data_IF_158003495859
#
_entry.id   IF_158003495859
#
_cell.length_a   1.000
_cell.length_b   1.000
_cell.length_c   1.000
_cell.angle_alpha   90.00
_cell.angle_beta   90.00
_cell.angle_gamma   90.00
#
_symmetry.space_group_name_H-M   'P 1'
#
loop_
_entity.id
_entity.type
_entity.pdbx_description
1 polymer ?
#
# COMPACT_ATOMS: atom_id res chain seq x y z
N UNK A 1 13.85 6.49 32.18
CA UNK A 1 13.51 5.19 31.17
C UNK A 1 12.02 5.95 30.85
N UNK A 2 11.75 5.52 29.62
CA UNK A 2 10.72 5.16 29.41
C UNK A 2 9.89 4.23 29.28
N UNK A 3 8.58 4.00 29.68
CA UNK A 3 7.92 2.91 29.90
C UNK A 3 7.00 2.96 28.94
N UNK A 4 6.32 1.39 28.11
CA UNK A 4 5.30 1.29 27.08
C UNK A 4 4.03 1.52 27.70
N UNK A 5 3.21 2.26 27.40
CA UNK A 5 1.63 2.48 27.74
C UNK A 5 1.16 0.84 27.91
N UNK A 6 1.04 0.32 26.38
CA UNK A 6 0.32 -0.48 26.06
C UNK A 6 1.25 -1.32 25.25
N UNK A 7 0.73 -2.96 24.87
CA UNK A 7 1.59 -3.94 24.18
C UNK A 7 0.60 -4.53 23.64
N UNK A 8 0.46 -3.71 22.19
CA UNK A 8 -0.86 -4.70 21.81
C UNK A 8 -1.04 -5.87 21.01
N UNK A 9 0.87 -6.68 20.77
CA UNK A 9 1.04 -8.26 20.34
C UNK A 9 0.93 -8.79 21.76
N UNK A 10 1.20 -8.46 22.85
CA UNK A 10 0.32 -9.40 24.42
C UNK A 10 -1.11 -9.46 24.30
N UNK A 11 -2.04 -8.70 23.38
CA UNK A 11 -3.06 -8.99 23.51
C UNK A 11 -3.18 -9.40 22.57
N UNK A 12 -2.96 -9.89 21.33
CA UNK A 12 -3.02 -10.79 20.67
C UNK A 12 -3.50 -9.58 18.98
N UNK A 13 -2.90 -8.40 18.87
CA UNK A 13 -2.90 -7.54 17.61
C UNK A 13 -1.34 -6.93 17.22
N UNK A 14 -1.41 -7.38 15.93
CA UNK A 14 -0.68 -6.73 15.37
C UNK A 14 -0.51 -5.94 14.43
N UNK A 15 0.23 -4.87 14.22
CA UNK A 15 0.31 -3.86 13.48
C UNK A 15 1.12 -4.28 12.28
N UNK A 16 0.91 -3.88 10.99
CA UNK A 16 1.21 -3.53 9.71
C UNK A 16 1.03 -2.15 9.14
N UNK A 17 1.97 -1.84 8.05
CA UNK A 17 1.54 -0.95 7.28
C UNK A 17 2.26 -1.40 5.56
N UNK A 18 1.46 -1.07 4.82
CA UNK A 18 1.29 -1.87 3.52
C UNK A 18 2.12 -0.67 2.05
N UNK A 19 2.54 -0.16 2.60
CA UNK A 19 3.77 1.01 1.64
C UNK A 19 4.63 1.88 1.98
N UNK A 20 5.54 1.27 2.21
CA UNK A 20 7.06 1.44 2.23
C UNK A 20 7.73 1.19 1.37
N UNK A 21 8.67 2.76 1.25
CA UNK A 21 10.04 2.65 -0.16
C UNK A 21 10.94 2.84 0.69
N UNK A 22 11.36 2.45 2.14
CA UNK A 22 12.71 2.76 2.46
C UNK A 22 13.55 2.15 1.99
N UNK A 23 14.74 2.35 2.36
CA UNK A 23 15.86 0.98 1.54
C UNK A 23 15.80 -0.24 2.82
N UNK A 24 15.66 -1.25 2.06
CA UNK A 24 16.07 -2.76 2.96
C UNK A 24 16.35 -2.69 4.14
N UNK A 25 17.64 -2.76 3.73
CA UNK A 25 18.52 -2.26 5.06
C UNK A 25 18.06 -1.77 6.18
N UNK A 26 17.19 -0.83 5.74
CA UNK A 26 16.79 0.20 7.37
C UNK A 26 15.61 -0.29 7.76
N UNK A 27 14.90 -1.27 7.59
CA UNK A 27 13.89 -1.94 7.95
C UNK A 27 13.44 -2.24 9.09
N UNK A 28 14.50 -3.04 9.19
CA UNK A 28 14.53 -3.91 10.89
C UNK A 28 14.97 -2.40 12.19
N UNK A 29 15.31 -1.59 11.71
CA UNK A 29 15.81 -0.80 12.43
C UNK A 29 13.88 0.12 12.92
N UNK A 30 13.56 0.56 11.08
CA UNK A 30 12.04 0.94 11.60
C UNK A 30 10.80 0.20 12.30
N UNK A 31 10.92 -0.88 12.28
CA UNK A 31 10.18 -2.05 12.17
C UNK A 31 10.29 -2.01 13.91
N UNK A 32 11.28 -2.21 14.52
CA UNK A 32 11.88 -2.12 15.95
C UNK A 32 11.14 -0.89 16.42
N UNK A 33 11.78 0.24 16.09
CA UNK A 33 11.55 1.73 16.58
C UNK A 33 9.64 2.02 16.69
N UNK A 34 8.83 1.56 15.77
CA UNK A 34 7.76 2.31 15.74
C UNK A 34 6.92 0.99 15.76
N UNK A 35 7.19 0.01 16.60
CA UNK A 35 6.94 -1.54 17.12
C UNK A 35 5.52 -1.60 15.88
N UNK A 36 6.32 -1.89 14.67
CA UNK A 36 5.62 -2.90 13.71
C UNK A 36 6.25 -4.03 13.45
N UNK A 37 4.97 -4.89 12.77
CA UNK A 37 4.91 -6.31 12.83
C UNK A 37 5.42 -6.95 11.39
N UNK A 38 4.57 -6.36 10.81
CA UNK A 38 4.40 -6.39 8.89
C UNK A 38 4.57 -5.04 8.15
N UNK A 39 5.82 -5.42 7.22
CA UNK A 39 5.87 -4.17 6.68
C UNK A 39 6.59 -4.75 4.83
N UNK A 40 5.53 -4.99 3.77
CA UNK A 40 6.41 -4.94 3.11
C UNK A 40 6.85 -3.74 2.15
N UNK A 41 7.88 -4.26 1.87
CA UNK A 41 9.09 -3.06 1.05
C UNK A 41 8.69 -2.86 -0.68
N UNK A 42 8.16 -1.85 -0.88
CA UNK A 42 8.58 -1.37 -2.36
C UNK A 42 9.61 -1.44 -3.35
N UNK A 43 10.00 -2.36 -3.76
CA UNK A 43 11.79 -2.65 -4.21
C UNK A 43 11.36 -2.78 -5.81
N UNK A 44 10.06 -2.64 -6.60
CA UNK A 44 9.78 -2.28 -7.35
C UNK A 44 8.20 -1.54 -7.52
N UNK A 45 8.56 -0.30 -8.65
CA UNK A 45 7.40 0.90 -9.01
C UNK A 45 7.53 1.13 -10.21
N UNK A 46 6.62 0.73 -11.13
CA UNK A 46 6.32 1.26 -12.83
C UNK A 46 8.06 0.69 -13.40
N UNK A 47 8.76 1.44 -14.01
CA UNK A 47 9.73 1.23 -14.39
C UNK A 47 11.07 1.50 -13.57
N UNK A 48 10.58 1.25 -12.31
CA UNK A 48 11.70 1.65 -11.64
C UNK A 48 11.85 -0.14 -10.65
N UNK A 49 12.89 -0.75 -10.58
CA UNK A 49 13.03 -2.01 -10.63
C UNK A 49 14.70 -2.61 -9.85
N UNK A 50 14.32 -2.58 -8.45
CA UNK A 50 15.83 -2.80 -7.49
C UNK A 50 16.55 -4.33 -7.73
N UNK A 51 15.90 -4.76 -8.33
CA UNK A 51 16.65 -6.29 -8.97
C UNK A 51 16.66 -6.29 -10.11
N UNK A 52 16.84 -5.48 -10.91
CA UNK A 52 17.70 -5.29 -12.50
C UNK A 52 18.96 -5.22 -12.28
N UNK A 53 19.55 -4.60 -11.05
CA UNK A 53 20.92 -4.38 -10.79
C UNK A 53 21.53 -5.26 -9.66
N UNK A 54 20.87 -6.26 -8.96
CA UNK A 54 21.11 -7.37 -8.07
C UNK A 54 20.20 -8.87 -8.06
N UNK A 55 20.85 -9.55 -7.51
CA UNK A 55 20.18 -10.70 -7.89
C UNK A 55 18.88 -11.14 -6.72
N UNK A 56 18.20 -11.60 -7.41
CA UNK A 56 16.77 -12.14 -6.66
C UNK A 56 17.03 -12.70 -5.44
N UNK A 57 16.20 -12.62 -4.22
CA UNK A 57 16.44 -12.75 -2.99
C UNK A 57 16.12 -14.60 -3.16
N UNK A 58 16.61 -15.23 -2.30
CA UNK A 58 16.30 -16.71 -2.48
C UNK A 58 14.89 -16.93 -1.03
N UNK A 59 15.02 -15.93 -0.36
CA UNK A 59 13.76 -16.16 0.22
C UNK A 59 13.05 -14.52 0.28
N UNK A 60 12.09 -14.22 0.03
CA UNK A 60 11.59 -12.31 0.06
C UNK A 60 10.40 -12.51 1.35
N UNK A 61 10.16 -12.81 1.88
CA UNK A 61 10.01 -12.68 3.70
C UNK A 61 11.13 -12.99 4.32
N UNK A 62 11.30 -11.73 5.38
CA UNK A 62 12.31 -11.71 6.40
C UNK A 62 11.92 -11.58 7.90
N UNK A 63 12.88 -12.28 8.39
CA UNK A 63 12.30 -12.07 9.80
C UNK A 63 13.26 -11.24 10.41
N UNK A 64 13.09 -10.68 11.48
CA UNK A 64 13.88 -9.83 12.39
C UNK A 64 13.72 -10.79 13.64
N UNK A 65 13.24 -10.44 14.28
CA UNK A 65 12.52 -10.94 15.74
C UNK A 65 11.63 -12.35 15.58
N UNK A 66 11.00 -12.49 16.69
CA UNK A 66 10.09 -13.53 16.95
C UNK A 66 8.40 -13.58 16.00
N UNK A 67 8.22 -12.41 15.85
CA UNK A 67 6.88 -11.77 15.60
C UNK A 67 6.89 -10.52 14.56
N UNK A 68 8.17 -9.90 14.35
CA UNK A 68 8.19 -8.99 13.50
C UNK A 68 8.84 -9.71 11.95
N UNK A 69 8.13 -9.22 10.86
CA UNK A 69 8.84 -9.79 9.38
C UNK A 69 8.35 -8.50 8.41
N UNK A 70 8.84 -9.09 7.39
CA UNK A 70 9.26 -7.86 6.27
C UNK A 70 9.09 -8.36 5.12
N UNK A 71 8.79 -8.17 3.78
CA UNK A 71 8.96 -8.69 2.11
C UNK A 71 9.78 -7.66 1.52
N UNK A 72 10.40 -8.46 0.71
CA UNK A 72 11.70 -7.67 0.18
C UNK A 72 11.13 -7.85 -1.39
N UNK A 73 10.26 -8.23 -2.00
CA UNK A 73 9.96 -8.44 -3.17
C UNK A 73 8.36 -7.82 -3.43
N UNK A 74 8.04 -6.49 -2.91
CA UNK A 74 6.26 -5.99 -3.01
C UNK A 74 6.84 -5.11 -4.22
N UNK A 75 6.01 -3.85 -4.61
CA UNK A 75 5.88 -3.70 -5.63
C UNK A 75 4.52 -2.81 -5.89
N UNK A 76 4.82 -2.17 -6.70
CA UNK A 76 3.40 -0.98 -6.55
C UNK A 76 3.37 -0.55 -8.66
N UNK A 77 2.02 -1.19 -9.31
CA UNK A 77 1.93 -0.38 -10.39
C UNK A 77 0.94 0.93 -10.66
N UNK A 78 1.33 2.14 -10.43
CA UNK A 78 0.89 3.29 -10.34
C UNK A 78 0.69 4.40 -11.58
N UNK A 79 -0.19 4.47 -11.85
CA UNK A 79 -0.70 5.18 -13.07
C UNK A 79 -1.88 6.26 -13.24
N UNK A 80 -2.09 6.07 -14.20
CA UNK A 80 -3.11 7.70 -14.57
C UNK A 80 -4.62 7.24 -14.07
N UNK A 81 -5.07 5.50 -13.85
CA UNK A 81 -6.40 5.12 -13.48
C UNK A 81 -6.00 4.35 -12.03
N UNK A 82 -5.06 4.51 -11.72
CA UNK A 82 -4.71 4.13 -9.84
C UNK A 82 -3.61 3.82 -9.67
N UNK A 83 -3.39 3.04 -8.38
CA UNK A 83 -2.33 2.42 -7.74
C UNK A 83 -2.63 1.14 -7.48
N UNK A 84 -2.21 -0.29 -7.38
CA UNK A 84 -2.12 -0.99 -6.85
C UNK A 84 -0.72 -1.54 -6.83
N UNK A 85 -1.16 -2.32 -5.20
CA UNK A 85 0.17 -2.81 -4.74
C UNK A 85 0.22 -4.47 -4.67
N UNK A 86 1.29 -4.89 -4.93
CA UNK A 86 1.54 -6.53 -4.64
C UNK A 86 2.59 -7.00 -3.69
N UNK A 87 2.24 -7.82 -3.36
CA UNK A 87 2.84 -8.59 -2.08
C UNK A 87 2.75 -10.50 -2.55
N UNK A 88 3.74 -10.59 -1.71
CA UNK A 88 4.19 -12.23 -1.79
C UNK A 88 4.79 -12.81 -2.91
N UNK A 89 5.08 -11.75 -4.11
CA UNK A 89 5.75 -12.41 -5.04
C UNK A 89 7.06 -12.81 -5.09
N UNK A 90 7.45 -13.86 -5.89
CA UNK A 90 8.61 -14.26 -6.10
C UNK A 90 9.74 -13.06 -6.79
N UNK A 91 9.25 -12.61 -7.93
CA UNK A 91 9.74 -11.66 -8.94
C UNK A 91 8.96 -10.21 -9.16
N UNK A 92 9.79 -9.14 -9.72
CA UNK A 92 9.15 -8.70 -9.91
C UNK A 92 7.93 -8.56 -11.52
N UNK A 93 6.43 -7.95 -11.64
CA UNK A 93 5.91 -7.54 -12.74
C UNK A 93 6.43 -7.24 -13.52
N UNK A 94 6.93 -7.64 -14.83
CA UNK A 94 7.22 -6.63 -15.99
C UNK A 94 6.28 -5.18 -16.62
N UNK A 95 6.06 -4.41 -15.55
CA UNK A 95 5.02 -3.56 -15.96
C UNK A 95 5.35 -2.12 -16.95
N UNK A 96 5.27 -1.86 -17.06
CA UNK A 96 5.37 -0.79 -18.36
C UNK A 96 5.66 0.08 -18.19
N UNK A 97 6.88 0.98 -19.31
CA UNK A 97 7.10 2.56 -18.67
C UNK A 97 8.65 2.24 -18.13
N UNK A 98 8.96 3.86 -17.93
CA UNK A 98 10.55 3.52 -17.66
C UNK A 98 10.18 5.12 -16.57
N UNK A 99 11.85 5.61 -15.95
CA UNK A 99 11.52 6.83 -15.65
C UNK A 99 10.53 8.06 -15.96
N UNK A 100 9.83 8.26 -15.20
CA UNK A 100 9.18 9.44 -15.81
C UNK A 100 7.64 9.30 -17.10
N UNK A 101 7.05 7.72 -17.30
CA UNK A 101 6.47 7.37 -18.19
C UNK A 101 5.83 6.41 -17.01
N UNK A 102 4.50 6.62 -17.53
CA UNK A 102 3.47 6.11 -16.77
C UNK A 102 1.92 6.00 -18.32
N UNK A 103 2.76 4.46 -19.06
CA UNK A 103 1.85 4.62 -19.79
C UNK A 103 0.43 3.83 -19.39
N UNK A 104 -0.81 4.27 -19.60
CA UNK A 104 -1.84 3.55 -19.35
C UNK A 104 -2.32 1.82 -20.09
N UNK A 105 -1.62 2.05 -20.96
CA UNK A 105 -1.64 0.78 -22.02
C UNK A 105 -0.38 -0.39 -21.56
N UNK A 106 -0.45 -1.68 -21.47
CA UNK A 106 -1.35 -2.65 -21.52
C UNK A 106 -2.53 -2.03 -19.65
N UNK A 107 -3.74 -2.35 -19.94
CA UNK A 107 -4.55 -1.92 -18.30
C UNK A 107 -3.51 -2.61 -17.18
N UNK A 108 -3.43 -1.98 -16.33
CA UNK A 108 -3.29 -2.85 -14.92
C UNK A 108 -4.19 -4.30 -14.79
N UNK A 109 -5.35 -4.46 -15.02
CA UNK A 109 -5.71 -5.49 -14.98
C UNK A 109 -4.86 -6.87 -15.92
N UNK A 110 -4.07 -6.83 -16.32
CA UNK A 110 -3.18 -7.35 -17.03
C UNK A 110 -2.06 -7.91 -16.22
N UNK A 111 -1.87 -7.29 -15.61
CA UNK A 111 -0.64 -7.24 -14.24
C UNK A 111 -1.42 -8.40 -12.92
N UNK A 112 -2.35 -7.66 -13.31
CA UNK A 112 -3.33 -8.19 -11.81
C UNK A 112 -3.88 -10.04 -12.48
N UNK A 113 -3.63 -10.05 -13.42
CA UNK A 113 -4.21 -11.72 -13.96
C UNK A 113 -2.53 -12.53 -13.95
N UNK A 114 -1.74 -11.50 -14.69
CA UNK A 114 0.27 -12.46 -14.55
C UNK A 114 0.13 -12.24 -12.52
N UNK A 115 -0.10 -11.46 -11.99
CA UNK A 115 0.31 -12.15 -10.48
C UNK A 115 -0.68 -13.17 -10.29
N UNK A 116 -1.88 -13.56 -10.02
CA UNK A 116 -2.90 -14.44 -9.38
C UNK A 116 -2.70 -15.20 -10.54
N UNK A 117 -1.42 -15.71 -11.31
CA UNK A 117 -0.68 -16.96 -11.75
C UNK A 117 0.13 -17.36 -10.57
N UNK A 118 0.13 -16.78 -9.55
CA UNK A 118 1.48 -17.04 -8.56
C UNK A 118 0.15 -17.12 -7.18
N UNK A 119 1.18 -18.33 -6.41
CA UNK A 119 0.13 -18.20 -5.43
C UNK A 119 0.56 -17.23 -3.97
N UNK A 120 -0.50 -17.27 -3.30
CA UNK A 120 -0.60 -16.83 -2.15
C UNK A 120 0.13 -14.86 -2.46
N UNK A 121 -0.08 -14.71 -3.58
CA UNK A 121 -0.34 -13.07 -3.60
C UNK A 121 -1.82 -11.88 -3.59
N UNK A 122 -1.15 -11.30 -2.35
CA UNK A 122 -2.17 -10.17 -2.02
C UNK A 122 -2.05 -9.07 -2.91
N UNK A 123 -3.52 -8.79 -3.30
CA UNK A 123 -3.62 -7.20 -4.41
C UNK A 123 -4.24 -6.28 -3.50
N UNK A 124 -3.57 -5.15 -3.02
CA UNK A 124 -4.00 -3.47 -2.29
C UNK A 124 -4.76 -2.60 -3.42
N UNK A 125 -6.04 -2.18 -3.64
CA UNK A 125 -5.92 -1.02 -4.13
C UNK A 125 -5.68 0.24 -2.83
N UNK A 126 -4.36 0.73 -3.64
CA UNK A 126 -3.93 1.87 -2.70
C UNK A 126 -4.89 3.13 -2.49
N UNK A 127 -5.33 3.18 -3.02
CA UNK A 127 -6.52 4.52 -3.21
C UNK A 127 -7.99 4.49 -3.65
N UNK A 128 -8.63 4.05 -2.76
CA UNK A 128 -10.07 4.10 -3.55
C UNK A 128 -10.82 5.15 -4.25
N UNK A 129 -10.98 6.51 -4.22
CA UNK A 129 -10.63 7.35 -5.30
C UNK A 129 -10.30 7.68 -6.52
N UNK A 130 -9.55 6.37 -7.09
CA UNK A 130 -8.96 6.46 -8.42
C UNK A 130 -9.65 5.79 -9.68
N UNK A 131 -9.88 6.33 -10.86
CA UNK A 131 -10.72 5.83 -11.61
C UNK A 131 -11.00 4.54 -11.98
N UNK A 132 -10.02 3.77 -12.17
CA UNK A 132 -10.08 2.29 -12.10
C UNK A 132 -10.92 1.42 -10.85
N UNK A 133 -11.04 2.09 -9.71
CA UNK A 133 -11.06 1.64 -8.68
C UNK A 133 -12.47 0.49 -8.96
N UNK A 134 -13.58 1.08 -9.78
CA UNK A 134 -14.49 -0.15 -9.88
C UNK A 134 -14.93 -1.14 -10.89
N UNK A 135 -13.62 -1.24 -11.66
CA UNK A 135 -13.29 -2.03 -12.76
C UNK A 135 -11.91 -3.20 -11.44
N UNK A 136 -11.69 -2.59 -10.70
CA UNK A 136 -10.50 -3.28 -9.99
C UNK A 136 -11.51 -4.39 -8.46
N UNK A 137 -12.86 -3.62 -8.39
CA UNK A 137 -13.73 -4.31 -7.54
C UNK A 137 -14.79 -5.51 -8.44
N UNK A 138 -14.65 -4.80 -9.45
CA UNK A 138 -16.07 -5.81 -10.34
C UNK A 138 -14.81 -7.04 -10.81
N UNK A 139 -13.80 -7.28 -10.51
CA UNK A 139 -12.92 -8.03 -11.43
C UNK A 139 -13.01 -9.53 -10.01
N UNK A 140 -13.42 -8.61 -8.60
CA UNK A 140 -13.24 -9.85 -7.45
C UNK A 140 -11.50 -10.11 -7.19
N UNK A 141 -10.66 -9.18 -7.52
CA UNK A 141 -9.45 -9.63 -7.54
C UNK A 141 -8.73 -8.99 -6.69
N UNK A 142 -9.38 -8.03 -5.88
CA UNK A 142 -8.43 -7.24 -4.78
C UNK A 142 -8.65 -7.52 -3.58
N UNK A 143 -7.68 -7.95 -2.95
CA UNK A 143 -7.95 -8.51 -0.97
C UNK A 143 -7.73 -7.29 -0.26
N UNK A 144 -7.17 -6.14 -0.49
CA UNK A 144 -7.53 -4.35 0.56
C UNK A 144 -7.67 -3.41 0.24
N UNK A 145 -8.39 -2.60 0.79
CA UNK A 145 -8.63 -1.50 -0.02
C UNK A 145 -8.01 -0.53 1.49
N UNK A 146 -7.28 0.62 0.52
CA UNK A 146 -6.75 1.69 1.42
C UNK A 146 -6.90 2.71 2.56
N UNK A 147 -7.95 2.39 2.80
CA UNK A 147 -8.88 3.25 3.71
C UNK A 147 -7.99 4.70 4.43
N UNK A 148 -6.55 4.14 5.31
CA UNK A 148 -5.79 4.77 5.42
C UNK A 148 -4.49 4.84 4.80
N UNK A 149 -4.57 5.85 3.61
CA UNK A 149 -3.71 5.82 2.74
C UNK A 149 -2.58 7.14 2.93
N UNK A 150 -1.76 7.06 1.77
CA UNK A 150 -0.63 8.02 2.10
C UNK A 150 -0.93 9.57 2.01
N UNK A 151 -1.79 10.20 1.21
CA UNK A 151 -2.61 11.23 1.19
C UNK A 151 -3.26 11.65 2.87
N UNK A 152 -2.96 10.61 3.97
CA UNK A 152 -3.15 11.33 4.98
C UNK A 152 -1.77 10.97 5.50
N UNK A 153 -1.33 12.61 5.61
CA UNK A 153 0.12 12.70 5.86
C UNK A 153 0.47 13.32 7.16
N UNK A 154 1.36 12.76 8.11
CA UNK A 154 1.79 13.37 9.20
C UNK A 154 1.29 14.70 9.98
N UNK A 155 2.01 15.53 8.73
CA UNK A 155 2.09 17.05 8.27
C UNK A 155 0.71 17.37 8.55
N UNK A 156 -0.20 16.67 7.23
CA UNK A 156 -1.78 17.18 6.64
C UNK A 156 -2.18 16.16 5.84
N UNK A 157 -3.57 16.01 6.28
CA UNK A 157 -3.77 15.52 4.82
C UNK A 157 -4.11 16.07 3.86
N UNK A 158 -3.75 15.94 2.11
CA UNK A 158 -3.88 16.01 0.98
C UNK A 158 -4.95 17.01 0.77
N UNK A 159 -5.24 17.93 0.29
CA UNK A 159 -6.06 18.77 0.19
C UNK A 159 -6.98 18.19 -1.46
N UNK A 160 -6.36 17.58 -2.36
CA UNK A 160 -6.57 17.00 -3.78
C UNK A 160 -6.68 15.64 -3.66
N UNK A 161 -7.09 14.92 -4.77
CA UNK A 161 -7.33 13.56 -4.81
C UNK A 161 -5.84 13.49 -6.06
N UNK A 162 -5.22 14.31 -6.42
CA UNK A 162 -4.10 14.19 -7.16
C UNK A 162 -4.90 14.59 -8.65
N UNK A 163 -4.53 13.37 -9.37
CA UNK A 163 -5.17 13.02 -10.44
C UNK A 163 -6.47 11.52 -10.25
N UNK A 164 -6.92 11.29 -9.07
CA UNK A 164 -7.74 10.68 -9.13
C UNK A 164 -9.36 11.18 -9.09
N UNK A 165 -10.25 10.67 -8.93
CA UNK A 165 -11.72 11.74 -9.14
C UNK A 165 -12.01 12.36 -7.61
N UNK A 166 -11.70 13.69 -8.10
CA UNK A 166 -12.49 14.59 -6.99
C UNK A 166 -13.40 14.69 -6.38
N UNK A 167 -13.61 15.03 -5.14
CA UNK A 167 -14.50 14.82 -4.08
C UNK A 167 -15.58 16.14 -4.72
N UNK A 168 -16.69 16.51 -4.25
CA UNK A 168 -17.42 17.57 -3.17
C UNK A 168 -16.49 18.44 -2.69
N UNK A 169 -15.85 19.34 -2.61
CA UNK A 169 -15.09 20.27 -1.41
C UNK A 169 -15.82 21.38 -1.29
N UNK A 170 -17.08 21.31 -1.34
CA UNK A 170 -18.13 22.16 -0.96
C UNK A 170 -18.67 21.42 0.12
N UNK A 171 -18.83 19.84 0.19
CA UNK A 171 -19.52 19.24 0.89
C UNK A 171 -18.48 18.46 1.96
N UNK A 172 -17.02 18.21 1.41
CA UNK A 172 -16.40 17.94 2.27
C UNK A 172 -14.70 18.40 2.44
N UNK A 173 -14.47 19.51 2.55
CA UNK A 173 -13.62 21.01 2.65
C UNK A 173 -12.31 20.16 2.96
N UNK A 174 -11.51 20.68 2.61
CA UNK A 174 -10.05 20.86 3.49
C UNK A 174 -10.43 21.17 5.30
N UNK A 175 -9.34 20.86 6.32
CA UNK A 175 -8.08 19.84 5.82
C UNK A 175 -9.12 18.21 5.87
N UNK A 176 -9.88 17.76 6.15
CA UNK A 176 -10.28 16.92 6.43
C UNK A 176 -10.86 15.93 5.39
N UNK A 177 -11.63 16.94 4.16
CA UNK A 177 -12.11 16.07 3.08
C UNK A 177 -11.75 15.04 2.20
N UNK A 178 -10.31 14.87 1.75
CA UNK A 178 -9.88 13.96 0.97
C UNK A 178 -9.97 12.19 2.20
N UNK A 179 -9.38 12.35 3.41
CA UNK A 179 -9.78 11.22 4.23
C UNK A 179 -11.94 11.31 4.55
N UNK A 180 -12.51 11.52 4.34
CA UNK A 180 -13.63 11.52 4.47
C UNK A 180 -14.58 11.29 3.02
N UNK A 181 -13.82 11.69 1.90
CA UNK A 181 -13.99 10.97 0.61
C UNK A 181 -13.63 9.62 0.63
N UNK A 182 -12.13 9.40 1.11
CA UNK A 182 -11.89 7.73 1.09
C UNK A 182 -12.97 7.25 1.90
N UNK A 183 -13.08 6.92 2.90
CA UNK A 183 -14.30 6.66 4.04
C UNK A 183 -15.42 6.34 3.28
N UNK A 184 -16.03 7.41 2.59
CA UNK A 184 -17.09 7.27 2.36
C UNK A 184 -17.35 6.37 0.92
N UNK A 185 -16.08 6.56 0.07
CA UNK A 185 -16.61 5.40 -1.09
C UNK A 185 -16.04 4.14 -0.11
N UNK A 186 -15.30 3.94 0.84
CA UNK A 186 -14.91 2.24 1.42
C UNK A 186 -16.15 1.75 1.91
N UNK A 187 -17.33 2.89 2.44
CA UNK A 187 -18.39 2.62 2.91
C UNK A 187 -19.45 2.38 1.80
N UNK A 188 -19.33 2.62 0.32
CA UNK A 188 -19.99 2.31 -1.04
C UNK A 188 -19.71 0.96 -1.49
N UNK A 189 -18.50 1.12 -0.99
CA UNK A 189 -18.00 -0.41 -1.38
C UNK A 189 -18.80 -1.54 -0.65
N UNK A 190 -18.33 -1.47 1.40
CA UNK A 190 -19.43 -2.34 2.21
C UNK A 190 -21.02 -2.15 1.76
N UNK A 191 -21.67 -1.14 1.04
CA UNK A 191 -22.82 -0.85 0.72
C UNK A 191 -23.26 -1.86 -0.33
N UNK A 192 -22.16 -2.47 -1.33
CA UNK A 192 -22.46 -3.16 -2.57
C UNK A 192 -22.19 -4.77 -2.51
N UNK A 193 -21.99 -4.83 -1.40
CA UNK A 193 -21.53 -6.62 -0.64
C UNK A 193 -20.68 -6.93 -0.55
N UNK A 194 -19.33 -6.49 -1.24
CA UNK A 194 -18.32 -6.47 -0.86
C UNK A 194 -17.48 -6.25 0.51
N UNK A 195 -17.24 -7.42 1.05
CA UNK A 195 -16.40 -7.76 1.90
C UNK A 195 -14.68 -7.67 1.96
N UNK A 196 -14.42 -6.60 1.74
CA UNK A 196 -12.75 -6.28 1.79
C UNK A 196 -12.46 -5.83 2.72
N UNK A 197 -11.46 -6.03 3.36
CA UNK A 197 -10.98 -5.42 4.64
C UNK A 197 -9.97 -4.44 4.14
N UNK A 198 -9.90 -3.25 4.82
CA UNK A 198 -9.09 -2.29 5.34
C UNK A 198 -7.86 -2.23 5.32
N UNK A 199 -6.86 -1.70 4.49
CA UNK A 199 -5.44 -1.27 4.66
C UNK A 199 -4.83 -0.02 4.91
N UNK A 200 -3.74 0.10 5.47
CA UNK A 200 -2.80 1.32 5.57
C UNK A 200 -1.69 1.43 5.03
N UNK A 201 -1.44 2.51 4.46
CA UNK A 201 0.12 2.73 4.17
C UNK A 201 0.56 4.44 3.92
N UNK A 202 1.66 4.69 4.45
CA UNK A 202 2.29 6.18 4.62
C UNK A 202 3.08 6.45 3.26
N UNK A 203 3.70 5.52 2.24
CA UNK A 203 4.28 5.61 1.15
C UNK A 203 5.99 6.29 2.05
N UNK A 204 6.28 6.20 3.30
CA UNK A 204 7.67 6.34 4.05
C UNK A 204 8.76 5.86 2.82
N UNK A 205 9.46 7.41 2.71
CA UNK A 205 10.56 7.30 1.74
C UNK A 205 10.32 8.25 0.56
N UNK A 206 9.18 8.11 -0.22
CA UNK A 206 8.39 9.20 -1.11
C UNK A 206 8.31 10.20 -0.58
N UNK A 207 6.97 9.99 0.53
CA UNK A 207 6.46 11.24 1.34
C UNK A 207 6.98 11.19 2.36
N UNK A 208 7.04 12.45 2.82
CA UNK A 208 7.70 12.75 4.74
C UNK A 208 7.02 12.14 5.55
N UNK A 209 6.32 11.06 5.28
CA UNK A 209 5.75 10.52 6.46
C UNK A 209 7.13 9.31 7.26
N UNK A 210 6.95 9.21 8.48
CA UNK A 210 7.50 7.90 9.17
C UNK A 210 7.04 6.52 8.79
N UNK A 211 7.74 5.52 8.88
CA UNK A 211 7.48 4.49 8.53
C UNK A 211 5.87 4.10 9.73
N UNK A 212 4.98 3.50 9.51
CA UNK A 212 4.16 3.05 10.49
C UNK A 212 3.18 3.97 11.02
N UNK A 213 3.49 5.13 9.87
CA UNK A 213 2.28 6.35 10.68
C UNK A 213 0.91 6.47 10.07
N UNK A 214 0.80 5.67 9.13
CA UNK A 214 -0.33 5.37 8.69
C UNK A 214 -0.17 3.53 8.61
N UNK A 215 -1.08 2.80 9.63
CA UNK A 215 -1.12 1.49 10.08
C UNK A 215 -2.29 0.87 10.65
N UNK A 216 -2.43 -0.39 10.39
CA UNK A 216 -3.33 -1.51 10.67
C UNK A 216 -2.76 -2.13 11.85
N UNK A 217 -3.89 -2.92 12.88
CA UNK A 217 -3.54 -3.78 13.31
C UNK A 217 -4.93 -4.98 13.14
N UNK A 218 -4.70 -6.15 13.43
CA UNK A 218 -4.67 -7.05 12.75
C UNK A 218 -4.93 -8.73 14.36
#
# INVERSE_FOLDING_TARGET
TLSRAIDMAARGWYSGELHVHRAVEEIPLHLRAEDLHVAPVITWWNGRDLWKSRPLPKTTRQTIDGNRYYDVMSGEDEREGGALMYYGLKKPLPLPGGKGQFPEFPSPMKFVELARQHENVWIDLEKPFWWDTPVWLASGQINSVGLANNHMCRSQMYETEAWGRPRDAKRLPPPRGNGLWTQEIYYHILNSGLRIPPSAGSASGVLPNPVGYNRVYV
#
